data_IF_210825723182
#
_entry.id   IF_210825723182
#
_cell.length_a   1.000
_cell.length_b   1.000
_cell.length_c   1.000
_cell.angle_alpha   90.00
_cell.angle_beta   90.00
_cell.angle_gamma   90.00
#
_symmetry.space_group_name_H-M   'P 1'
#
loop_
_entity.id
_entity.type
_entity.pdbx_description
1 polymer ?
#
# COMPACT_ATOMS: atom_id res chain seq x y z
N UNK A 1 -24.60 -26.18 -1.07
CA UNK A 1 -24.00 -25.13 -0.63
C UNK A 1 -23.68 -24.02 -1.50
N UNK A 2 -23.93 -23.02 -0.82
CA UNK A 2 -24.76 -21.84 -1.57
C UNK A 2 -23.71 -21.03 -1.87
N UNK A 3 -23.52 -20.87 -2.84
CA UNK A 3 -22.33 -19.85 -3.61
C UNK A 3 -22.04 -18.30 -3.09
N UNK A 4 -23.07 -17.95 -2.45
CA UNK A 4 -23.00 -16.70 -1.52
C UNK A 4 -21.93 -17.07 -0.25
N UNK A 5 -22.03 -18.16 0.44
CA UNK A 5 -21.53 -18.24 1.89
C UNK A 5 -19.46 -18.16 0.78
N UNK A 6 -19.55 -18.65 0.25
CA UNK A 6 -17.64 -18.85 0.11
C UNK A 6 -17.19 -17.47 -0.68
N UNK A 7 -18.18 -16.56 -1.16
CA UNK A 7 -18.10 -15.50 -1.92
C UNK A 7 -17.85 -14.65 -0.70
N UNK A 8 -18.63 -14.47 0.31
CA UNK A 8 -18.68 -13.64 1.84
C UNK A 8 -17.16 -13.78 2.42
N UNK A 9 -17.16 -15.48 2.28
CA UNK A 9 -15.41 -15.73 3.00
C UNK A 9 -14.06 -15.64 1.85
N UNK A 10 -14.50 -15.41 1.28
CA UNK A 10 -13.00 -15.20 0.34
C UNK A 10 -13.57 -13.06 0.18
N UNK A 11 -13.74 -12.34 0.05
CA UNK A 11 -13.70 -11.19 0.43
C UNK A 11 -13.71 -10.58 1.37
N UNK A 12 -13.82 -11.73 2.78
CA UNK A 12 -13.42 -11.27 3.57
C UNK A 12 -12.24 -11.08 4.29
N UNK A 13 -11.43 -12.72 3.63
CA UNK A 13 -10.33 -12.52 3.61
C UNK A 13 -9.09 -11.88 3.00
N UNK A 14 -9.91 -11.29 1.54
CA UNK A 14 -9.20 -10.32 0.66
C UNK A 14 -9.04 -8.91 1.06
N UNK A 15 -9.93 -8.23 2.21
CA UNK A 15 -10.02 -6.94 2.63
C UNK A 15 -9.31 -7.44 4.01
N UNK A 16 -9.25 -8.34 4.66
CA UNK A 16 -8.04 -8.36 6.11
C UNK A 16 -6.88 -8.19 5.58
N UNK A 17 -6.51 -9.29 4.12
CA UNK A 17 -5.22 -9.27 3.29
C UNK A 17 -4.46 -7.90 2.82
N UNK A 18 -5.88 -7.54 2.23
CA UNK A 18 -5.41 -5.98 1.99
C UNK A 18 -4.86 -5.07 3.10
N UNK A 19 -5.58 -5.08 4.34
CA UNK A 19 -5.08 -3.92 5.10
C UNK A 19 -3.84 -4.69 5.76
N UNK A 20 -3.31 -5.91 5.79
CA UNK A 20 -1.92 -6.42 6.27
C UNK A 20 -0.98 -5.97 5.52
N UNK A 21 -1.56 -5.88 4.28
CA UNK A 21 -0.68 -5.22 2.81
C UNK A 21 -0.31 -4.30 2.78
N UNK A 22 -1.51 -3.52 3.33
CA UNK A 22 -0.92 -1.88 3.58
C UNK A 22 -0.19 -1.89 4.95
N UNK A 23 -0.61 -2.15 5.98
CA UNK A 23 0.78 -2.21 7.12
C UNK A 23 1.80 -2.58 7.15
N UNK A 24 2.11 -3.29 6.24
CA UNK A 24 4.09 -3.96 6.06
C UNK A 24 4.58 -2.59 4.76
N UNK A 25 3.78 -2.26 3.86
CA UNK A 25 4.25 -0.99 3.22
C UNK A 25 4.24 0.24 4.08
N UNK A 26 3.06 0.29 4.74
CA UNK A 26 3.44 1.69 5.70
C UNK A 26 4.46 1.79 6.63
N UNK A 27 5.04 -0.16 7.06
CA UNK A 27 5.93 0.11 7.93
C UNK A 27 7.30 0.95 7.43
N UNK A 28 7.24 0.23 5.88
CA UNK A 28 8.55 -0.03 5.13
C UNK A 28 8.72 1.42 4.38
N UNK A 29 7.45 2.27 4.75
CA UNK A 29 7.67 3.49 3.72
C UNK A 29 8.09 4.42 5.43
N UNK A 30 7.33 4.43 6.58
CA UNK A 30 8.55 5.55 7.73
C UNK A 30 9.74 4.68 7.76
N UNK A 31 10.32 3.09 7.45
CA UNK A 31 11.85 3.30 7.76
C UNK A 31 12.33 3.66 6.78
N UNK A 32 11.88 3.90 5.63
CA UNK A 32 12.49 5.19 4.56
C UNK A 32 12.33 6.40 4.47
N UNK A 33 12.01 6.99 5.56
CA UNK A 33 11.23 8.84 5.78
C UNK A 33 10.18 8.79 4.91
N UNK A 34 9.67 8.18 4.81
CA UNK A 34 8.33 8.57 4.04
C UNK A 34 7.10 8.35 4.70
N UNK A 35 5.58 9.16 4.50
CA UNK A 35 4.70 9.00 4.93
C UNK A 35 4.11 8.14 3.98
N UNK A 36 3.17 7.03 4.60
CA UNK A 36 2.05 6.41 3.31
C UNK A 36 0.62 6.62 4.04
N UNK A 37 -0.08 7.39 2.73
CA UNK A 37 -1.58 7.18 3.08
C UNK A 37 -2.22 6.44 2.06
N UNK A 38 -3.39 6.32 2.41
CA UNK A 38 -4.25 5.28 1.58
C UNK A 38 -5.86 6.26 1.85
N UNK A 39 -6.37 6.77 0.33
CA UNK A 39 -7.42 7.41 0.51
C UNK A 39 -8.48 5.81 -0.60
N UNK A 40 -9.42 5.89 0.03
CA UNK A 40 -10.19 4.67 -0.63
C UNK A 40 -11.41 5.38 -1.52
N UNK A 41 -11.15 5.28 -2.53
CA UNK A 41 -12.41 5.42 -3.33
C UNK A 41 -13.06 4.61 -4.06
N UNK A 42 -14.11 5.45 -4.89
CA UNK A 42 -15.27 4.76 -5.51
C UNK A 42 -15.05 3.40 -6.50
N UNK A 43 -13.84 3.51 -6.96
CA UNK A 43 -12.96 2.78 -7.86
C UNK A 43 -11.45 1.99 -7.80
N UNK A 44 -11.41 2.05 -6.11
CA UNK A 44 -10.06 1.73 -6.17
C UNK A 44 -9.15 2.49 -4.74
N UNK A 45 -8.49 1.91 -4.54
CA UNK A 45 -7.46 2.45 -3.62
C UNK A 45 -6.12 3.68 -3.71
N UNK A 46 -6.06 4.93 -3.51
CA UNK A 46 -5.07 5.78 -4.17
C UNK A 46 -4.46 5.68 -2.61
N UNK A 47 -2.76 5.86 -3.39
CA UNK A 47 -1.82 6.07 -2.24
C UNK A 47 -1.13 7.05 -2.37
N UNK A 48 -0.88 7.49 -1.59
CA UNK A 48 -0.19 9.04 -1.19
C UNK A 48 0.99 8.79 -0.63
N UNK A 49 2.71 8.76 -1.09
CA UNK A 49 3.74 8.61 -0.41
C UNK A 49 4.50 9.87 -0.03
N UNK A 50 4.41 10.34 1.12
CA UNK A 50 5.09 12.14 1.30
C UNK A 50 5.86 11.76 1.93
N UNK A 51 7.31 12.30 1.22
CA UNK A 51 8.69 12.30 1.88
C UNK A 51 8.37 13.46 3.06
N UNK A 52 9.13 13.28 3.95
CA UNK A 52 9.63 14.50 5.20
C UNK A 52 9.92 15.70 4.83
N UNK A 53 10.27 15.68 3.41
CA UNK A 53 11.03 17.21 2.99
C UNK A 53 9.72 17.70 1.96
N UNK A 54 8.22 17.11 2.14
CA UNK A 54 7.25 17.36 1.81
C UNK A 54 6.47 17.20 0.14
N UNK A 55 7.95 16.50 -0.60
CA UNK A 55 7.28 15.69 -1.60
C UNK A 55 6.52 14.57 -1.24
N UNK A 56 5.17 14.58 -2.48
CA UNK A 56 4.11 13.89 -2.46
C UNK A 56 4.12 13.09 -3.66
N UNK A 57 4.00 11.46 -3.44
CA UNK A 57 3.80 10.88 -5.04
C UNK A 57 2.50 9.74 -4.78
N UNK A 58 1.38 10.25 -5.64
CA UNK A 58 0.67 9.60 -5.58
C UNK A 58 1.13 8.17 -6.60
N UNK A 59 0.18 7.24 -6.10
CA UNK A 59 0.55 6.00 -6.77
C UNK A 59 -1.32 4.99 -6.70
N UNK A 60 -1.20 4.24 -7.31
CA UNK A 60 -2.44 3.54 -7.65
C UNK A 60 -2.67 2.39 -7.63
N UNK A 61 -1.35 1.93 -6.67
CA UNK A 61 -2.04 0.42 -6.06
C UNK A 61 -0.42 -0.20 -5.63
N UNK A 62 -0.38 -0.80 -4.47
CA UNK A 62 0.56 -1.38 -3.55
C UNK A 62 1.52 -1.85 -4.32
N UNK A 63 1.69 -2.42 -5.37
CA UNK A 63 3.19 -3.01 -6.05
C UNK A 63 3.63 -1.49 -6.47
N UNK A 64 2.95 -0.43 -7.04
CA UNK A 64 4.18 0.64 -7.44
C UNK A 64 4.34 1.00 -5.84
N UNK A 65 3.81 1.21 -4.65
CA UNK A 65 4.60 1.68 -3.64
C UNK A 65 5.92 0.88 -3.23
N UNK A 66 5.73 -0.11 -3.30
CA UNK A 66 6.91 -1.49 -2.90
C UNK A 66 8.10 -1.47 -4.19
N UNK A 67 7.74 -1.22 -5.11
CA UNK A 67 8.89 -1.10 -6.29
C UNK A 67 9.11 0.86 -6.16
N UNK A 68 8.64 1.23 -5.23
CA UNK A 68 9.74 2.99 -5.32
C UNK A 68 10.42 2.69 -4.02
N UNK A 69 9.86 2.19 -3.16
CA UNK A 69 10.71 1.67 -1.97
C UNK A 69 12.32 0.98 -1.79
N UNK A 70 11.69 -0.08 -2.81
CA UNK A 70 12.79 -1.47 -3.27
C UNK A 70 13.79 -0.10 -4.16
N UNK A 71 13.45 0.74 -5.01
CA UNK A 71 14.37 1.60 -5.95
C UNK A 71 14.59 2.75 -4.97
N UNK A 72 14.46 3.34 -4.14
CA UNK A 72 15.09 4.30 -2.96
C UNK A 72 15.83 3.69 -2.25
N UNK A 73 16.16 2.24 -1.24
CA UNK A 73 16.91 1.68 -1.12
C UNK A 73 18.29 1.04 -1.73
N UNK A 74 17.85 1.06 -3.28
CA UNK A 74 18.62 0.71 -4.04
C UNK A 74 19.90 1.72 -4.62
N UNK A 75 19.18 2.95 -4.14
CA UNK A 75 19.89 4.23 -4.58
C UNK A 75 20.88 4.56 -3.24
N UNK A 76 21.05 3.90 -1.87
CA UNK A 76 21.92 3.70 -0.70
C UNK A 76 22.68 3.26 -0.94
N UNK A 77 23.55 4.14 -1.84
CA UNK A 77 25.19 4.07 -2.20
C UNK A 77 26.20 4.76 -2.03
N UNK A 78 26.96 5.13 -1.12
CA UNK A 78 27.22 6.63 -0.87
C UNK A 78 26.69 7.74 0.21
#
# INVERSE_FOLDING_TARGET
MSLWASMRTALGRALVGHDRAFEEMWWQAVQNGFVLTRERRVWGALYALTSVRGETRILYDLGEVRGFLERDRSCSCV
#
